data_IF_532478298508
#
_entry.id   IF_532478298508
#
_cell.length_a   1.000
_cell.length_b   1.000
_cell.length_c   1.000
_cell.angle_alpha   90.00
_cell.angle_beta   90.00
_cell.angle_gamma   90.00
#
_symmetry.space_group_name_H-M   'P 1'
#
loop_
_entity.id
_entity.type
_entity.pdbx_description
1 polymer ?
#
# COMPACT_ATOMS: atom_id res chain seq x y z
N UNK A 1 11.15 25.76 15.40
CA UNK A 1 10.75 24.56 14.06
C UNK A 1 12.03 24.32 13.18
N UNK A 2 12.60 22.91 14.09
CA UNK A 2 14.07 22.51 13.07
C UNK A 2 13.90 22.06 11.94
N UNK A 3 12.53 21.92 11.32
CA UNK A 3 12.30 21.46 10.08
C UNK A 3 11.64 22.85 9.06
N UNK A 4 12.20 23.30 8.43
CA UNK A 4 12.25 24.14 7.42
C UNK A 4 11.44 23.19 6.25
N UNK A 5 10.15 24.20 5.82
CA UNK A 5 9.45 23.77 4.47
C UNK A 5 10.21 23.37 3.65
N UNK A 6 11.42 22.98 3.71
CA UNK A 6 12.12 22.17 2.45
C UNK A 6 12.17 21.29 2.31
N UNK A 7 11.96 20.95 0.91
CA UNK A 7 11.77 19.07 0.79
C UNK A 7 13.39 19.00 0.66
N UNK A 8 13.62 17.90 1.41
CA UNK A 8 14.65 17.18 1.57
C UNK A 8 15.04 15.90 0.82
N UNK A 9 15.88 15.69 0.07
CA UNK A 9 16.34 14.07 -1.09
C UNK A 9 16.80 13.26 -0.05
N UNK A 10 16.58 12.24 -0.09
CA UNK A 10 17.03 11.17 0.52
C UNK A 10 17.46 10.21 -0.66
N UNK A 11 19.00 9.80 -0.43
CA UNK A 11 19.67 8.72 -1.27
C UNK A 11 19.61 7.72 -0.22
N UNK A 12 18.86 6.68 -0.68
CA UNK A 12 19.17 5.50 -0.36
C UNK A 12 19.82 4.35 -1.06
N UNK A 13 20.96 5.21 -2.03
CA UNK A 13 21.81 3.75 -3.01
C UNK A 13 21.09 3.05 -3.86
N UNK A 14 19.77 3.71 -3.71
CA UNK A 14 19.09 3.08 -5.02
C UNK A 14 19.08 4.39 -6.64
N UNK A 15 20.24 3.76 -7.81
CA UNK A 15 20.22 4.31 -8.99
C UNK A 15 19.40 5.18 -9.03
N UNK A 16 19.09 6.85 -8.67
CA UNK A 16 18.07 7.57 -9.46
C UNK A 16 18.10 8.08 -11.03
N UNK A 17 17.86 7.34 -11.80
CA UNK A 17 18.22 7.90 -12.87
C UNK A 17 18.86 6.99 -14.15
N UNK A 18 17.73 6.39 -15.11
CA UNK A 18 18.02 5.27 -15.66
C UNK A 18 16.50 4.49 -15.95
N UNK A 19 16.23 4.85 -16.99
CA UNK A 19 15.28 3.65 -17.61
C UNK A 19 15.59 2.83 -17.88
N UNK A 20 15.23 1.23 -17.16
CA UNK A 20 16.05 0.20 -17.27
C UNK A 20 14.78 -0.40 -18.58
N UNK A 21 15.37 -0.76 -19.41
CA UNK A 21 14.75 -1.72 -20.61
C UNK A 21 13.46 -1.80 -21.21
N UNK A 22 12.97 -0.43 -20.83
CA UNK A 22 11.60 -0.09 -22.30
C UNK A 22 11.54 0.79 -23.05
N UNK A 23 12.51 1.16 -23.27
CA UNK A 23 12.79 1.91 -24.24
C UNK A 23 12.35 1.67 -25.73
N UNK A 24 12.28 0.13 -25.82
CA UNK A 24 11.19 -0.78 -26.75
C UNK A 24 10.62 -1.34 -26.59
N UNK A 25 9.50 -1.40 -26.02
CA UNK A 25 8.35 -1.88 -25.71
C UNK A 25 7.37 -1.24 -26.75
N UNK A 26 7.57 -1.51 -27.56
CA UNK A 26 6.40 -1.56 -28.59
C UNK A 26 5.21 -2.69 -28.74
N UNK A 27 4.11 -2.76 -28.29
CA UNK A 27 3.11 -3.41 -27.91
C UNK A 27 2.98 -3.71 -29.92
N UNK A 28 3.18 -4.94 -29.99
CA UNK A 28 3.21 -5.61 -31.44
C UNK A 28 1.98 -5.42 -32.61
N UNK A 29 0.98 -4.81 -32.24
CA UNK A 29 -0.47 -4.27 -32.84
C UNK A 29 -0.81 -2.57 -33.18
N UNK A 30 0.87 -1.89 -33.15
CA UNK A 30 0.76 -0.55 -33.78
C UNK A 30 0.77 -0.57 -35.33
N UNK A 31 0.22 0.16 -35.97
CA UNK A 31 0.19 0.05 -37.39
C UNK A 31 1.33 0.96 -37.38
N UNK A 32 2.22 0.25 -38.73
CA UNK A 32 3.20 0.81 -39.29
C UNK A 32 2.95 2.63 -39.31
N UNK A 33 3.45 3.44 -38.44
CA UNK A 33 3.20 5.22 -38.61
C UNK A 33 3.18 5.83 -37.26
N UNK A 34 2.79 4.96 -36.42
CA UNK A 34 1.90 5.39 -34.84
C UNK A 34 3.65 5.53 -34.18
N UNK A 35 4.14 6.88 -33.51
CA UNK A 35 5.03 6.73 -32.56
C UNK A 35 4.44 6.12 -31.32
N UNK A 36 4.40 5.12 -30.92
CA UNK A 36 4.09 5.14 -29.66
C UNK A 36 4.67 5.86 -28.56
N UNK A 37 4.69 6.51 -27.81
CA UNK A 37 5.13 7.30 -26.76
C UNK A 37 5.48 5.76 -25.84
N UNK A 38 6.88 5.88 -25.71
CA UNK A 38 7.27 4.64 -25.05
C UNK A 38 6.85 4.91 -23.58
N UNK A 39 6.50 3.76 -22.83
CA UNK A 39 6.37 4.19 -21.05
C UNK A 39 7.42 4.03 -20.44
N UNK A 40 7.69 5.22 -19.92
CA UNK A 40 9.05 5.29 -18.82
C UNK A 40 8.85 5.12 -17.74
N UNK A 41 9.18 3.85 -17.01
CA UNK A 41 8.90 3.58 -16.00
C UNK A 41 10.35 3.81 -14.93
N UNK A 42 10.34 4.06 -13.97
CA UNK A 42 11.54 4.69 -13.48
C UNK A 42 12.08 3.34 -12.45
N UNK A 43 13.35 3.40 -12.67
CA UNK A 43 14.57 2.19 -11.89
C UNK A 43 14.16 2.43 -10.13
N UNK A 44 13.79 3.30 -10.09
CA UNK A 44 13.70 3.21 -8.74
C UNK A 44 11.67 2.47 -7.98
N UNK A 45 10.82 3.23 -9.07
CA UNK A 45 9.75 2.41 -9.09
C UNK A 45 9.71 1.09 -9.37
N UNK A 46 10.36 0.26 -9.85
CA UNK A 46 10.57 -1.38 -9.80
C UNK A 46 11.07 -1.53 -9.05
N UNK A 47 12.06 -0.97 -8.02
CA UNK A 47 13.02 -1.39 -6.75
C UNK A 47 11.78 -1.70 -5.73
N UNK A 48 10.98 -0.07 -5.63
CA UNK A 48 9.94 -0.11 -4.90
C UNK A 48 8.36 -1.36 -4.83
N UNK A 49 8.34 -1.64 -6.38
CA UNK A 49 7.62 -2.81 -6.65
C UNK A 49 8.23 -4.36 -5.52
N UNK A 50 9.83 -4.34 -6.13
CA UNK A 50 9.95 -5.82 -5.57
C UNK A 50 10.12 -5.35 -4.36
N UNK A 51 10.56 -4.50 -3.55
CA UNK A 51 10.74 -4.88 -1.85
C UNK A 51 9.42 -4.74 -1.19
N UNK A 52 8.30 -3.95 -1.87
CA UNK A 52 6.81 -4.16 -1.50
C UNK A 52 6.27 -5.84 -1.39
N UNK A 53 6.79 -6.17 -2.82
CA UNK A 53 6.06 -7.74 -2.64
C UNK A 53 6.71 -9.13 -1.95
N UNK A 54 8.53 -8.54 -1.69
CA UNK A 54 8.90 -9.08 -1.08
C UNK A 54 8.46 -8.85 0.68
N UNK A 55 8.18 -7.83 0.93
CA UNK A 55 7.77 -7.37 2.42
C UNK A 55 6.48 -8.52 2.69
N UNK A 56 5.65 -8.14 1.33
CA UNK A 56 4.09 -8.65 1.78
C UNK A 56 4.26 -10.54 1.79
N UNK A 57 5.66 -10.96 0.90
CA UNK A 57 6.00 -12.51 0.85
C UNK A 57 6.34 -13.42 2.35
N UNK A 58 7.18 -12.52 2.89
CA UNK A 58 7.49 -12.45 4.04
C UNK A 58 6.69 -12.21 5.14
N UNK A 59 5.72 -11.63 5.19
CA UNK A 59 5.16 -11.37 6.43
C UNK A 59 4.05 -12.26 5.92
N UNK A 60 3.48 -13.03 4.99
CA UNK A 60 2.31 -13.89 4.79
C UNK A 60 2.79 -15.08 5.01
N UNK A 61 4.20 -15.29 4.46
CA UNK A 61 4.68 -16.44 5.57
C UNK A 61 4.80 -16.69 6.73
N UNK A 62 5.80 -15.24 7.85
CA UNK A 62 5.34 -15.43 8.65
C UNK A 62 4.22 -15.06 9.44
N UNK A 63 3.17 -15.11 9.19
CA UNK A 63 1.93 -14.97 9.80
C UNK A 63 1.07 -16.40 9.60
N UNK A 64 1.51 -17.35 8.51
CA UNK A 64 0.59 -18.36 8.42
C UNK A 64 2.33 -19.65 8.91
N UNK A 65 3.09 -19.61 8.93
CA UNK A 65 3.98 -20.62 9.20
C UNK A 65 4.84 -20.74 10.49
N UNK A 66 4.54 -19.29 11.46
CA UNK A 66 5.12 -19.40 12.37
C UNK A 66 4.68 -19.47 13.86
N UNK A 67 5.26 -19.89 14.66
CA UNK A 67 4.45 -19.91 16.10
C UNK A 67 3.87 -18.53 16.61
N UNK A 68 4.25 -17.86 16.10
CA UNK A 68 4.46 -16.05 16.38
C UNK A 68 3.02 -15.31 15.99
N UNK A 69 3.20 -16.12 14.52
CA UNK A 69 2.33 -15.47 13.63
C UNK A 69 0.92 -16.31 13.87
N UNK A 70 0.62 -17.73 14.10
CA UNK A 70 -0.41 -17.93 14.89
C UNK A 70 -0.56 -17.55 15.86
N UNK A 71 -0.06 -17.09 17.36
CA UNK A 71 -0.73 -16.18 18.24
C UNK A 71 -1.05 -14.81 18.02
N UNK A 72 -0.42 -14.23 17.08
CA UNK A 72 -1.46 -13.49 16.32
C UNK A 72 -2.43 -13.45 16.00
N UNK A 73 -3.00 -14.00 15.20
CA UNK A 73 -4.61 -14.32 14.79
C UNK A 73 -5.04 -14.74 16.31
N UNK A 74 -4.73 -15.55 17.24
CA UNK A 74 -5.33 -16.25 17.86
C UNK A 74 -5.64 -15.30 18.96
N UNK A 75 -5.02 -14.00 19.15
CA UNK A 75 -4.91 -12.93 19.72
C UNK A 75 -5.85 -11.84 19.05
N UNK A 76 -6.31 -11.94 17.76
CA UNK A 76 -6.81 -11.08 16.95
C UNK A 76 -8.22 -11.71 17.23
N UNK A 77 -8.44 -12.46 17.36
CA UNK A 77 -9.70 -13.66 17.15
C UNK A 77 -10.20 -13.29 18.39
N UNK A 78 -9.92 -13.39 19.69
CA UNK A 78 -9.86 -13.56 20.97
C UNK A 78 -9.16 -13.47 22.30
N UNK A 79 -8.98 -12.36 22.94
CA UNK A 79 -7.94 -11.54 23.59
C UNK A 79 -7.91 -12.64 24.71
N UNK A 80 -9.10 -12.65 24.78
CA UNK A 80 -9.53 -13.53 26.83
C UNK A 80 -9.44 -15.52 26.61
N UNK A 81 -9.74 -16.10 25.27
CA UNK A 81 -9.39 -17.09 25.19
C UNK A 81 -7.90 -17.45 24.67
N UNK A 82 -7.53 -16.88 24.19
CA UNK A 82 -5.73 -16.11 24.11
C UNK A 82 -4.76 -16.34 25.35
N UNK A 83 -5.12 -15.80 26.11
CA UNK A 83 -4.78 -15.45 27.62
C UNK A 83 -4.86 -16.71 28.10
N UNK A 84 -5.98 -17.34 28.40
CA UNK A 84 -6.49 -18.94 28.88
C UNK A 84 -5.85 -19.86 28.83
N UNK A 85 -5.13 -19.80 27.72
CA UNK A 85 -4.19 -20.83 26.66
C UNK A 85 -2.62 -20.48 26.62
N UNK A 86 -2.21 -18.85 28.09
CA UNK A 86 -1.06 -18.51 28.10
C UNK A 86 -0.28 -17.87 26.76
N UNK A 87 -0.74 -17.44 25.82
CA UNK A 87 -0.42 -16.26 25.39
C UNK A 87 -0.19 -15.02 26.49
N UNK A 88 1.39 -14.84 25.78
CA UNK A 88 1.22 -13.04 26.77
C UNK A 88 1.00 -12.55 25.48
N UNK A 89 -0.32 -11.56 26.09
CA UNK A 89 -0.32 -9.73 25.19
C UNK A 89 0.83 -9.42 24.79
N UNK A 90 1.70 -9.23 26.36
CA UNK A 90 2.71 -8.18 26.02
C UNK A 90 3.73 -8.32 25.08
N UNK A 91 4.16 -9.81 24.64
CA UNK A 91 4.66 -10.28 24.31
C UNK A 91 4.35 -9.73 22.12
N UNK A 92 2.65 -10.39 22.28
CA UNK A 92 2.58 -9.95 20.84
C UNK A 92 2.22 -8.56 20.49
N UNK A 93 2.04 -7.45 21.84
CA UNK A 93 1.91 -5.80 21.14
C UNK A 93 3.40 -5.34 20.79
N UNK A 94 4.51 -6.15 21.40
CA UNK A 94 5.63 -5.78 21.09
C UNK A 94 6.05 -6.34 19.54
N UNK A 95 5.66 -7.52 19.40
CA UNK A 95 5.82 -7.83 17.87
C UNK A 95 4.95 -7.13 16.95
N UNK A 96 4.00 -7.18 17.08
CA UNK A 96 2.92 -5.95 16.10
C UNK A 96 3.66 -4.61 15.34
N UNK A 97 3.93 -3.80 16.74
CA UNK A 97 4.76 -2.82 16.97
C UNK A 97 5.77 -2.58 15.92
N UNK A 98 6.74 -4.14 16.32
CA UNK A 98 7.70 -3.65 15.91
C UNK A 98 8.09 -4.34 14.26
N UNK A 99 7.37 -5.35 13.92
CA UNK A 99 7.23 -5.03 12.44
C UNK A 99 6.42 -4.09 11.88
N UNK A 100 5.21 -3.55 12.37
CA UNK A 100 4.56 -2.13 11.84
C UNK A 100 5.62 -1.35 11.57
N UNK A 101 6.69 -0.49 12.38
CA UNK A 101 7.29 -0.22 12.23
C UNK A 101 8.40 -0.15 11.36
N UNK A 102 8.87 -1.35 10.95
CA UNK A 102 9.64 -2.08 10.18
C UNK A 102 9.18 -1.58 9.12
N UNK A 103 7.89 -1.89 8.67
CA UNK A 103 7.38 -2.06 7.16
C UNK A 103 7.05 -0.28 7.31
N UNK A 104 7.08 0.16 8.05
CA UNK A 104 6.32 2.03 7.51
C UNK A 104 7.68 2.92 7.59
N UNK A 105 8.71 1.90 8.19
CA UNK A 105 10.47 2.62 7.74
C UNK A 105 10.66 2.45 6.54
N UNK A 106 10.72 1.19 5.77
CA UNK A 106 10.85 0.69 4.40
C UNK A 106 10.19 1.88 3.61
N UNK A 107 8.79 1.62 3.83
CA UNK A 107 7.63 2.53 3.10
C UNK A 107 8.08 3.87 3.14
N UNK A 108 8.26 4.37 4.24
CA UNK A 108 8.83 6.04 4.45
C UNK A 108 9.87 6.34 3.43
N UNK A 109 10.92 5.29 3.76
CA UNK A 109 11.92 5.64 2.15
C UNK A 109 12.23 5.81 1.05
N UNK A 110 11.15 4.55 0.76
CA UNK A 110 11.13 5.06 -0.16
C UNK A 110 10.32 5.88 -0.96
N UNK A 111 9.63 6.19 -0.22
CA UNK A 111 8.31 7.44 -0.77
C UNK A 111 9.08 8.43 -0.38
N UNK A 112 10.14 8.74 0.69
CA UNK A 112 11.11 9.82 0.93
C UNK A 112 12.17 9.72 -0.36
N UNK A 113 12.69 8.79 -1.14
CA UNK A 113 13.68 8.87 -2.12
C UNK A 113 13.29 9.38 -3.37
N UNK A 114 11.55 9.04 -3.24
CA UNK A 114 10.73 9.44 -4.65
C UNK A 114 10.33 10.84 -4.30
N UNK A 115 9.87 11.22 -3.14
CA UNK A 115 9.38 12.84 -3.18
C UNK A 115 9.86 13.64 -2.64
N UNK A 116 10.89 13.51 -1.86
CA UNK A 116 12.09 13.67 -0.76
C UNK A 116 11.12 14.28 0.31
N UNK A 117 11.69 14.29 1.45
CA UNK A 117 11.23 14.05 3.08
C UNK A 117 10.51 15.42 3.41
N UNK A 118 9.38 15.30 3.08
CA UNK A 118 8.50 16.60 3.52
C UNK A 118 6.96 16.40 4.61
N UNK A 119 6.37 17.18 5.06
CA UNK A 119 5.10 17.41 5.90
C UNK A 119 3.89 16.24 5.14
N UNK A 120 4.00 16.43 3.64
CA UNK A 120 3.47 15.67 3.16
C UNK A 120 3.21 14.57 2.73
N UNK A 121 4.15 13.85 3.20
CA UNK A 121 4.30 12.33 3.31
C UNK A 121 3.66 12.01 4.62
N UNK A 122 2.88 12.73 5.39
CA UNK A 122 1.83 12.08 6.25
C UNK A 122 0.23 12.10 5.45
N UNK A 123 0.29 12.44 4.48
CA UNK A 123 -0.84 12.52 3.84
C UNK A 123 -1.18 11.45 2.87
N UNK A 124 0.14 10.53 2.54
CA UNK A 124 0.29 9.17 1.76
C UNK A 124 -0.41 8.33 3.17
N UNK A 125 0.13 8.16 4.31
CA UNK A 125 -0.32 7.19 5.33
C UNK A 125 -1.70 7.58 5.65
N UNK A 126 -2.93 8.50 5.38
CA UNK A 126 -4.05 8.49 5.37
C UNK A 126 -4.45 7.90 4.38
N UNK A 127 -3.94 7.77 2.89
CA UNK A 127 -4.80 7.22 2.16
C UNK A 127 -4.48 5.33 1.95
N UNK A 128 -3.94 5.23 3.69
CA UNK A 128 -3.55 3.29 3.89
C UNK A 128 -5.43 3.08 3.72
N UNK A 129 -5.91 4.08 4.85
CA UNK A 129 -6.80 3.90 5.36
C UNK A 129 -8.30 3.41 4.67
N UNK A 130 -8.41 4.19 3.07
CA UNK A 130 -9.12 3.77 2.30
C UNK A 130 -8.67 2.10 1.34
N UNK A 131 -7.58 2.25 1.27
CA UNK A 131 -7.11 1.06 0.69
C UNK A 131 -7.72 -0.68 1.50
N UNK A 132 -7.23 -0.32 2.96
CA UNK A 132 -8.07 -1.32 3.76
C UNK A 132 -9.47 -1.23 4.35
N UNK A 133 -10.31 0.06 3.93
CA UNK A 133 -11.42 -0.42 4.04
C UNK A 133 -12.09 -0.92 2.73
N UNK A 134 -11.40 -0.71 1.78
CA UNK A 134 -11.82 -1.21 0.39
C UNK A 134 -11.31 -2.68 0.55
N UNK A 135 -10.69 -3.23 0.92
CA UNK A 135 -9.63 -4.34 0.55
C UNK A 135 -10.28 -5.07 2.04
N UNK A 136 -10.64 -4.74 3.00
CA UNK A 136 -10.95 -5.44 4.07
C UNK A 136 -10.03 -5.85 5.51
N UNK A 137 -10.17 -4.71 6.46
CA UNK A 137 -9.36 -4.72 7.69
C UNK A 137 -8.57 -6.13 7.99
N UNK A 138 -9.28 -7.51 8.10
CA UNK A 138 -8.63 -8.64 8.60
C UNK A 138 -7.99 -9.33 6.99
N UNK A 139 -8.24 -8.81 6.03
CA UNK A 139 -7.38 -9.72 4.75
C UNK A 139 -6.01 -8.97 3.99
N UNK A 140 -4.95 -9.77 4.25
CA UNK A 140 -3.78 -9.55 3.45
C UNK A 140 -4.11 -9.07 1.97
N UNK A 141 -4.73 -10.25 1.42
CA UNK A 141 -4.43 -10.34 -0.09
C UNK A 141 -5.60 -9.14 -0.35
N UNK A 142 -6.64 -8.86 0.57
CA UNK A 142 -7.66 -7.84 0.35
C UNK A 142 -6.84 -6.52 0.14
N UNK A 143 -6.18 -6.19 1.02
CA UNK A 143 -5.00 -4.87 1.25
C UNK A 143 -4.48 -4.85 -0.13
N UNK A 144 -3.99 -5.67 -0.55
CA UNK A 144 -3.18 -5.58 -2.07
C UNK A 144 -3.94 -5.46 -3.22
N UNK A 145 -5.42 -6.32 -3.72
CA UNK A 145 -6.07 -5.88 -4.44
C UNK A 145 -6.63 -4.66 -4.21
N UNK A 146 -6.97 -4.23 -2.89
CA UNK A 146 -7.23 -2.97 -2.92
C UNK A 146 -6.30 -1.69 -3.19
N UNK A 147 -5.29 -1.80 -3.04
CA UNK A 147 -3.99 -0.53 -2.83
C UNK A 147 -3.76 -1.42 -4.54
N UNK A 148 -4.14 -1.93 -5.09
CA UNK A 148 -4.03 -2.03 -6.91
C UNK A 148 -5.37 -1.09 -7.46
N UNK A 149 -6.27 -1.74 -7.02
CA UNK A 149 -7.49 -1.04 -7.52
C UNK A 149 -8.17 0.88 -7.26
N UNK A 150 -7.04 0.95 -6.04
CA UNK A 150 -7.37 2.54 -5.68
C UNK A 150 -6.12 3.31 -6.58
N UNK A 151 -5.01 2.10 -6.37
CA UNK A 151 -3.56 2.99 -7.33
C UNK A 151 -3.54 3.19 -8.46
N UNK A 152 -4.36 2.21 -8.89
CA UNK A 152 -4.62 1.76 -10.95
C UNK A 152 -5.93 3.61 -11.01
N UNK A 153 -7.45 3.18 -10.29
CA UNK A 153 -7.96 4.06 -10.21
C UNK A 153 -7.51 5.04 -10.05
N UNK A 154 -6.72 5.60 -9.15
CA UNK A 154 -6.34 7.36 -8.90
C UNK A 154 -5.78 7.63 -9.95
N UNK A 155 -4.98 6.95 -11.08
CA UNK A 155 -4.09 7.54 -12.12
C UNK A 155 -5.02 7.03 -13.28
N UNK A 156 -5.30 6.20 -13.28
CA UNK A 156 -6.63 6.48 -14.33
C UNK A 156 -7.59 7.49 -14.19
N UNK A 157 -8.22 8.23 -13.05
CA UNK A 157 -8.82 9.07 -12.97
C UNK A 157 -8.36 10.38 -13.04
N UNK A 158 -7.00 10.60 -12.85
CA UNK A 158 -6.41 12.10 -13.07
C UNK A 158 -6.24 11.81 -14.51
N UNK A 159 -5.83 11.10 -15.28
CA UNK A 159 -5.31 11.09 -16.72
C UNK A 159 -6.93 11.02 -17.16
N UNK A 160 -7.88 10.71 -17.03
CA UNK A 160 -9.05 11.54 -17.54
C UNK A 160 -9.84 12.22 -17.12
N UNK A 161 -10.52 12.57 -15.98
CA UNK A 161 -10.82 14.19 -15.57
C UNK A 161 -10.08 15.21 -14.80
N UNK A 162 -9.06 14.91 -14.69
CA UNK A 162 -7.87 16.23 -14.00
C UNK A 162 -7.66 17.07 -15.25
N UNK A 163 -7.91 17.23 -16.55
CA UNK A 163 -8.11 18.37 -17.24
C UNK A 163 -9.35 18.94 -17.08
N UNK A 164 -10.72 18.14 -16.64
CA UNK A 164 -11.70 18.67 -16.76
C UNK A 164 -11.86 19.18 -15.43
N UNK A 165 -11.41 19.05 -14.38
CA UNK A 165 -12.01 18.87 -13.08
C UNK A 165 -10.56 20.43 -12.64
N UNK A 166 -9.69 20.01 -12.96
CA UNK A 166 -8.69 21.54 -12.70
C UNK A 166 -7.44 20.65 -12.01
N UNK A 167 -7.52 19.30 -12.35
CA UNK A 167 -6.25 18.24 -11.47
C UNK A 167 -6.45 17.92 -10.16
N UNK A 168 -5.46 17.24 -9.46
CA UNK A 168 -5.35 16.97 -7.96
C UNK A 168 -6.43 15.99 -7.40
N UNK A 169 -6.79 15.58 -8.62
CA UNK A 169 -7.86 14.02 -8.06
C UNK A 169 -7.56 13.42 -7.51
N UNK A 170 -6.30 12.80 -7.55
CA UNK A 170 -5.46 12.11 -6.33
C UNK A 170 -5.85 11.94 -5.41
N UNK A 171 -6.12 13.24 -4.57
CA UNK A 171 -5.91 13.11 -3.35
C UNK A 171 -7.31 13.15 -2.03
N UNK A 172 -8.44 12.73 -3.17
CA UNK A 172 -9.68 12.99 -2.66
C UNK A 172 -10.01 11.54 -3.42
N UNK A 173 -9.57 10.91 -4.45
CA UNK A 173 -10.42 9.87 -5.15
C UNK A 173 -10.33 8.70 -4.34
N UNK A 174 -9.42 8.02 -3.74
CA UNK A 174 -9.35 7.10 -2.49
C UNK A 174 -10.29 6.71 -1.87
N UNK A 175 -10.58 8.36 -1.38
CA UNK A 175 -12.06 8.20 -0.21
C UNK A 175 -13.31 8.29 -0.61
N UNK A 176 -13.30 8.94 -1.75
CA UNK A 176 -14.61 8.75 -2.56
C UNK A 176 -14.94 7.41 -3.06
N UNK A 177 -14.23 6.53 -3.98
CA UNK A 177 -14.35 5.35 -4.20
C UNK A 177 -14.08 3.83 -2.91
N UNK A 178 -13.71 4.60 -1.82
CA UNK A 178 -13.98 3.75 -0.68
C UNK A 178 -15.16 3.77 -0.16
N UNK A 179 -15.70 5.16 -0.05
CA UNK A 179 -16.98 5.04 0.07
C UNK A 179 -17.94 4.98 -0.01
N UNK A 180 -17.74 4.98 -1.35
CA UNK A 180 -19.28 4.29 -2.66
C UNK A 180 -19.06 3.04 -2.45
N UNK A 181 -18.11 2.19 -2.20
CA UNK A 181 -17.83 0.47 -1.92
C UNK A 181 -18.14 0.12 -1.00
N UNK A 182 -18.09 1.00 0.53
CA UNK A 182 -18.93 0.86 1.47
C UNK A 182 -20.13 0.59 1.89
N UNK A 183 -21.10 1.51 1.35
CA UNK A 183 -22.34 1.62 0.95
C UNK A 183 -22.88 0.15 0.53
N UNK A 184 -22.24 -0.35 -0.57
CA UNK A 184 -22.81 -1.86 -1.44
C UNK A 184 -21.96 -2.85 -0.51
N UNK A 185 -20.40 -3.02 -0.14
CA UNK A 185 -20.36 -3.67 0.70
C UNK A 185 -19.44 -3.22 1.98
N UNK A 186 -20.15 -3.19 2.81
CA UNK A 186 -19.01 -3.23 4.59
C UNK A 186 -18.46 -3.56 5.05
N UNK A 187 -18.16 -5.13 4.54
CA UNK A 187 -16.98 -5.83 5.06
C UNK A 187 -15.95 -5.43 3.86
N UNK A 188 -15.80 -4.89 3.23
CA UNK A 188 -14.52 -4.80 2.10
C UNK A 188 -14.91 -5.75 1.07
N UNK A 189 -13.74 -6.09 -0.21
CA UNK A 189 -13.53 -6.95 -0.77
C UNK A 189 -13.38 -8.30 -0.32
N UNK A 190 -12.69 -8.70 0.56
CA UNK A 190 -12.41 -10.05 1.49
C UNK A 190 -12.09 -9.83 3.03
N UNK A 191 -13.53 -9.02 3.50
CA UNK A 191 -13.90 -8.91 4.96
C UNK A 191 -14.68 -10.14 5.31
N UNK A 192 -14.50 -10.78 6.34
CA UNK A 192 -15.02 -11.91 7.45
C UNK A 192 -16.92 -11.02 7.36
N UNK A 193 -17.79 -12.41 6.99
CA UNK A 193 -19.27 -11.89 7.27
C UNK A 193 -19.20 -11.59 9.00
N UNK A 194 -19.53 -10.42 9.19
CA UNK A 194 -20.07 -10.62 11.24
C UNK A 194 -20.99 -11.20 11.49
N UNK A 195 -20.99 -12.52 11.86
CA UNK A 195 -22.15 -13.06 11.93
C UNK A 195 -22.40 -12.95 13.57
N UNK A 196 -23.38 -12.13 13.59
CA UNK A 196 -24.21 -11.89 14.95
C UNK A 196 -24.55 -13.16 15.21
N UNK A 197 -24.45 -13.63 16.14
CA UNK A 197 -24.44 -14.60 17.32
C UNK A 197 -25.30 -14.41 18.39
N UNK A 198 -26.74 -14.59 18.09
CA UNK A 198 -27.81 -13.40 19.24
C UNK A 198 -27.72 -14.96 20.42
#
# INVERSE_FOLDING_TARGET
LMWGSDVKTLNVGIPQGGSFWFEDFTIGWAAEGEKFYGMYVDLLDIWAAVIAISLVLVLTIFSQYTKSGRALRAVADDHQAALSVGISLRVIWVLVWSISGFVALVAGMMWGAKSGVQFSLSLIALKALPVLMLGGFTSIPGAIVGGLIIGAGEKLFEFFMGPIIGGATENWFAYVLALLFLVFRPQGLFGEKIIERV
#
